data_IF_034651869733
#
_entry.id   IF_034651869733
#
_cell.length_a   1.000
_cell.length_b   1.000
_cell.length_c   1.000
_cell.angle_alpha   90.00
_cell.angle_beta   90.00
_cell.angle_gamma   90.00
#
_symmetry.space_group_name_H-M   'P 1'
#
loop_
_entity.id
_entity.type
_entity.pdbx_description
1 polymer ?
#
# COMPACT_ATOMS: atom_id res chain seq x y z
N UNK A 1 6.84 11.60 -39.52
CA UNK A 1 6.64 11.92 -38.65
C UNK A 1 6.25 11.00 -37.25
N UNK A 2 7.06 10.13 -36.59
CA UNK A 2 7.40 8.91 -35.76
C UNK A 2 6.90 9.61 -34.67
N UNK A 3 5.60 8.66 -33.81
CA UNK A 3 4.76 9.22 -32.77
C UNK A 3 5.97 8.19 -31.40
N UNK A 4 6.66 9.51 -31.18
CA UNK A 4 6.96 8.66 -29.53
C UNK A 4 5.98 8.60 -28.80
N UNK A 5 5.99 6.55 -28.93
CA UNK A 5 5.12 6.39 -27.31
C UNK A 5 5.73 7.09 -26.59
N UNK A 6 5.08 7.61 -25.42
CA UNK A 6 5.80 8.24 -24.33
C UNK A 6 5.42 7.09 -23.61
N UNK A 7 6.41 6.34 -22.90
CA UNK A 7 7.03 5.49 -22.01
C UNK A 7 7.34 5.79 -21.10
N UNK A 8 6.25 6.97 -20.42
CA UNK A 8 6.42 7.63 -19.18
C UNK A 8 6.62 6.26 -18.32
N UNK A 9 7.64 6.48 -17.51
CA UNK A 9 8.70 5.28 -16.59
C UNK A 9 7.85 6.26 -15.82
N UNK A 10 6.57 5.38 -15.07
CA UNK A 10 6.09 5.81 -13.92
C UNK A 10 7.30 4.98 -13.13
N UNK A 11 7.84 6.04 -12.59
CA UNK A 11 8.91 4.95 -11.29
C UNK A 11 8.07 4.25 -10.45
N UNK A 12 8.12 3.19 -10.76
CA UNK A 12 7.65 1.46 -10.29
C UNK A 12 8.79 1.96 -8.69
N UNK A 13 8.02 2.64 -7.18
CA UNK A 13 8.32 2.82 -6.23
C UNK A 13 8.29 1.56 -5.88
N UNK A 14 8.89 0.47 -5.42
CA UNK A 14 9.33 -0.80 -4.34
C UNK A 14 9.46 -0.38 -3.47
N UNK A 15 8.26 -0.45 -2.44
CA UNK A 15 8.58 -0.62 -0.75
C UNK A 15 8.72 -2.17 -0.20
N UNK A 16 9.51 -2.14 0.22
CA UNK A 16 10.25 -3.53 1.48
C UNK A 16 8.90 -3.87 2.07
N UNK A 17 8.48 -4.57 2.64
CA UNK A 17 7.24 -4.55 4.00
C UNK A 17 8.56 -5.30 5.20
N UNK A 18 7.68 -5.24 6.36
CA UNK A 18 8.58 -5.28 7.70
C UNK A 18 8.71 -6.94 7.77
N UNK A 19 7.53 -7.84 6.69
CA UNK A 19 7.71 -9.65 6.16
C UNK A 19 9.52 -9.77 5.28
N UNK A 20 9.72 -9.04 4.63
CA UNK A 20 10.90 -8.50 3.69
C UNK A 20 10.50 -8.80 2.28
N UNK A 21 8.88 -9.47 2.27
CA UNK A 21 8.39 -8.91 1.06
C UNK A 21 8.51 -7.70 0.27
N UNK A 22 8.66 -7.95 -0.61
CA UNK A 22 8.88 -6.58 -2.15
C UNK A 22 7.52 -6.53 -2.77
N UNK A 23 6.96 -5.06 -2.49
CA UNK A 23 6.31 -4.72 -3.31
C UNK A 23 6.58 -3.33 -4.03
N UNK A 24 4.99 -3.80 -5.55
CA UNK A 24 5.64 -3.04 -6.35
C UNK A 24 4.07 -2.20 -6.55
N UNK A 25 4.45 -0.71 -6.08
CA UNK A 25 3.11 0.07 -6.97
C UNK A 25 2.72 0.37 -8.12
N UNK A 26 1.80 -0.62 -8.50
CA UNK A 26 0.98 -0.45 -9.73
C UNK A 26 0.27 0.96 -10.06
N UNK A 27 -0.33 1.53 -9.45
CA UNK A 27 -1.37 2.84 -9.98
C UNK A 27 -1.99 3.50 -8.31
N UNK A 28 -2.01 4.45 -8.33
CA UNK A 28 -2.83 5.01 -7.80
C UNK A 28 -4.02 4.84 -7.10
N UNK A 29 -4.91 4.21 -6.67
CA UNK A 29 -6.45 3.82 -6.18
C UNK A 29 -7.19 5.45 -6.14
N UNK A 30 -6.82 6.27 -5.32
CA UNK A 30 -7.38 7.17 -4.81
C UNK A 30 -6.31 8.26 -4.45
N UNK A 31 -6.68 9.44 -5.28
CA UNK A 31 -6.12 10.68 -5.42
C UNK A 31 -7.34 11.44 -4.63
N UNK A 32 -7.50 11.70 -3.60
CA UNK A 32 -8.41 12.68 -3.79
C UNK A 32 -7.40 14.16 -2.49
N UNK A 33 -7.91 14.95 -3.30
CA UNK A 33 -7.26 16.17 -2.83
C UNK A 33 -7.23 16.38 -1.19
N UNK A 34 -6.12 16.67 -0.08
CA UNK A 34 -6.29 17.11 0.87
C UNK A 34 -5.56 15.42 2.10
N UNK A 35 -5.77 16.21 3.23
CA UNK A 35 -5.61 14.93 4.23
C UNK A 35 -6.21 13.62 4.32
N UNK A 36 -6.44 13.53 2.93
CA UNK A 36 -7.15 12.55 3.00
C UNK A 36 -6.28 11.23 2.59
N UNK A 37 -6.25 9.74 3.22
CA UNK A 37 -5.37 8.36 3.05
C UNK A 37 -4.96 8.39 1.44
N UNK A 38 -4.19 8.44 0.89
CA UNK A 38 -3.70 7.74 -0.30
C UNK A 38 -3.65 6.41 -0.54
N UNK A 39 -4.25 5.62 -1.14
CA UNK A 39 -4.41 4.35 -1.40
C UNK A 39 -3.65 3.97 -2.66
N UNK A 40 -3.05 3.02 -2.48
CA UNK A 40 -1.92 2.70 -3.87
C UNK A 40 -2.51 1.15 -3.86
N UNK A 41 -2.78 0.60 -5.37
CA UNK A 41 -2.58 -0.44 -5.64
C UNK A 41 -0.91 -0.91 -5.81
N UNK A 42 -0.71 -1.96 -4.83
CA UNK A 42 0.56 -2.77 -5.11
C UNK A 42 0.86 -4.36 -5.68
N UNK A 43 1.51 -4.85 -5.82
CA UNK A 43 2.17 -6.01 -5.78
C UNK A 43 2.74 -6.82 -5.37
N UNK A 44 2.82 -7.68 -5.18
CA UNK A 44 3.76 -8.73 -4.57
C UNK A 44 4.17 -10.16 -4.73
N UNK A 45 4.66 -11.09 -5.90
CA UNK A 45 4.57 -12.46 -6.20
C UNK A 45 3.27 -12.66 -7.04
N UNK A 46 2.78 -11.84 -7.59
CA UNK A 46 1.34 -12.10 -8.72
C UNK A 46 0.63 -11.80 -7.65
N UNK A 47 0.29 -11.60 -6.67
CA UNK A 47 -0.76 -11.25 -5.62
C UNK A 47 -0.98 -9.90 -5.60
N UNK A 48 -2.24 -9.28 -5.33
CA UNK A 48 -2.38 -7.83 -5.38
C UNK A 48 -2.59 -7.38 -3.76
N UNK A 49 -2.39 -6.26 -3.80
CA UNK A 49 -2.58 -5.56 -1.95
C UNK A 49 -3.10 -4.45 -2.55
N UNK A 50 -3.44 -3.69 -1.62
CA UNK A 50 -4.30 -2.29 -1.50
C UNK A 50 -3.43 -2.10 0.04
N UNK A 51 -2.05 -1.11 -0.31
CA UNK A 51 -1.65 -0.08 0.54
C UNK A 51 -2.06 1.17 0.92
N UNK A 52 -2.38 1.19 2.30
CA UNK A 52 -2.83 2.72 2.61
C UNK A 52 -1.50 3.25 3.59
N UNK A 53 -1.14 4.54 3.24
CA UNK A 53 -0.35 5.29 4.26
C UNK A 53 -1.12 6.16 4.87
N UNK A 54 -0.58 5.74 6.10
CA UNK A 54 -1.63 6.74 7.27
C UNK A 54 -0.65 7.60 7.91
N UNK A 55 -0.95 8.88 8.68
CA UNK A 55 0.13 9.71 8.93
C UNK A 55 0.40 9.17 10.12
N UNK A 56 2.07 9.32 10.77
CA UNK A 56 2.53 8.30 12.06
C UNK A 56 1.67 8.15 13.12
N UNK A 57 1.16 9.08 13.59
CA UNK A 57 0.25 8.65 14.81
C UNK A 57 -0.74 7.94 14.87
N UNK A 58 -1.40 7.88 13.25
CA UNK A 58 -2.36 6.89 13.19
C UNK A 58 -1.80 5.66 12.91
N UNK A 59 -1.21 5.57 12.29
CA UNK A 59 -0.13 4.32 11.71
C UNK A 59 -0.48 3.11 12.94
N UNK A 60 0.19 3.52 14.17
CA UNK A 60 0.34 2.78 15.82
C UNK A 60 -0.90 2.44 16.15
N UNK A 61 -2.16 3.29 15.94
CA UNK A 61 -3.26 2.92 16.26
C UNK A 61 -4.21 2.17 14.99
N UNK A 62 -4.51 2.03 14.10
CA UNK A 62 -4.36 1.09 13.30
C UNK A 62 -3.49 0.05 13.10
N UNK A 63 -2.42 -0.33 13.11
CA UNK A 63 -1.71 -1.54 13.45
C UNK A 63 -2.27 -2.22 14.74
N UNK A 64 -2.27 -1.72 15.84
CA UNK A 64 -2.51 -1.90 16.85
C UNK A 64 -4.23 -2.26 17.22
N UNK A 65 -5.02 -1.47 16.23
CA UNK A 65 -6.78 -2.39 16.43
C UNK A 65 -7.03 -3.41 15.51
N UNK A 66 -5.97 -3.41 14.11
CA UNK A 66 -6.02 -4.53 13.44
C UNK A 66 -5.27 -5.89 14.06
N UNK A 67 -4.36 -5.70 14.71
CA UNK A 67 -3.43 -6.87 15.37
C UNK A 67 -4.83 -7.41 16.41
N UNK A 68 -5.25 -6.55 17.15
CA UNK A 68 -6.90 -7.21 18.01
C UNK A 68 -7.75 -7.93 17.20
N UNK A 69 -8.26 -7.23 16.01
CA UNK A 69 -8.94 -8.17 15.14
C UNK A 69 -8.47 -9.39 14.61
N UNK A 70 -7.19 -9.87 14.39
CA UNK A 70 -6.46 -10.66 13.73
C UNK A 70 -7.22 -12.34 13.37
N UNK A 71 -7.90 -12.12 14.65
CA UNK A 71 -8.51 -13.78 14.92
C UNK A 71 -10.20 -13.56 14.11
N UNK A 72 -10.52 -12.32 13.70
CA UNK A 72 -12.08 -12.38 13.38
C UNK A 72 -12.20 -13.11 11.87
N UNK A 73 -12.74 -13.89 11.55
CA UNK A 73 -13.11 -14.27 9.87
C UNK A 73 -13.35 -13.35 9.05
N UNK A 74 -14.02 -12.37 9.70
CA UNK A 74 -15.07 -11.74 9.18
C UNK A 74 -14.32 -9.62 8.74
N UNK A 75 -13.27 -9.65 9.17
CA UNK A 75 -12.84 -8.45 9.24
C UNK A 75 -11.10 -9.25 8.32
N UNK A 76 -11.01 -7.85 7.39
CA UNK A 76 -10.32 -8.11 6.43
C UNK A 76 -8.44 -7.53 7.43
N UNK A 77 -8.17 -8.07 7.68
CA UNK A 77 -6.47 -7.49 8.39
C UNK A 77 -5.10 -7.37 7.26
N UNK A 78 -4.81 -6.05 7.85
CA UNK A 78 -3.27 -6.06 7.03
C UNK A 78 -2.76 -7.80 7.05
N UNK A 79 -2.00 -8.01 5.89
CA UNK A 79 -1.01 -9.18 5.74
C UNK A 79 0.17 -8.70 6.11
N UNK A 80 0.68 -7.49 5.86
CA UNK A 80 1.66 -6.82 6.32
C UNK A 80 1.72 -5.58 6.01
N UNK A 81 3.21 -4.94 6.87
CA UNK A 81 3.02 -3.63 7.27
C UNK A 81 4.58 -2.76 6.55
N UNK A 82 4.91 -1.61 5.81
CA UNK A 82 6.40 -1.07 5.76
C UNK A 82 6.86 -0.22 6.88
N UNK A 83 8.06 -0.33 6.57
CA UNK A 83 8.17 1.34 7.45
C UNK A 83 8.22 2.44 7.28
N UNK A 84 7.93 2.53 6.29
CA UNK A 84 7.20 4.33 5.42
C UNK A 84 5.86 4.02 5.68
N UNK A 85 5.30 3.68 7.06
CA UNK A 85 3.74 4.09 7.63
C UNK A 85 2.71 3.24 6.42
N UNK A 86 2.99 2.57 5.99
CA UNK A 86 2.23 2.01 4.73
C UNK A 86 1.84 0.36 5.53
N UNK A 87 0.24 -0.03 5.62
CA UNK A 87 -0.52 -0.93 5.67
C UNK A 87 -0.69 -1.98 4.27
N UNK A 88 -0.21 -3.35 4.42
CA UNK A 88 -0.67 -3.84 2.85
C UNK A 88 -2.05 -4.76 3.35
N UNK A 89 -2.87 -4.30 2.63
CA UNK A 89 -4.27 -5.69 2.76
C UNK A 89 -4.78 -6.41 1.55
#
# INVERSE_FOLDING_TARGET
MSTATSTRAAALTRVLGQSGRRYVVKKIRRDKPGNQRRAYVVTCRSQKYVSKSDAPHDFKYFKDMFDDLRSSPFILVFDDAALEESLFA
#
